data_IF_549063549434
#
_entry.id   IF_549063549434
#
_cell.length_a   1.000
_cell.length_b   1.000
_cell.length_c   1.000
_cell.angle_alpha   90.00
_cell.angle_beta   90.00
_cell.angle_gamma   90.00
#
_symmetry.space_group_name_H-M   'P 1'
#
loop_
_entity.id
_entity.type
_entity.pdbx_description
1 polymer ?
#
# COMPACT_ATOMS: atom_id res chain seq x y z
N UNK A 1 -3.07 -29.53 -15.18
CA UNK A 1 -2.68 -28.29 -14.00
C UNK A 1 -2.02 -26.96 -14.32
N UNK A 2 -2.49 -26.59 -14.97
CA UNK A 2 -1.95 -25.54 -15.10
C UNK A 2 -2.61 -24.45 -14.19
N UNK A 3 -1.70 -24.23 -12.91
CA UNK A 3 -1.55 -23.34 -11.57
C UNK A 3 -1.48 -21.77 -12.48
N UNK A 4 -2.50 -21.36 -12.46
CA UNK A 4 -2.50 -19.98 -13.05
C UNK A 4 -1.74 -19.01 -11.73
N UNK A 5 -0.58 -18.32 -11.64
CA UNK A 5 -0.16 -17.86 -10.86
C UNK A 5 -0.88 -16.46 -10.68
N UNK A 6 -1.65 -16.03 -10.11
CA UNK A 6 -2.33 -14.71 -9.84
C UNK A 6 -1.58 -13.86 -8.95
N UNK A 7 -0.59 -13.11 -10.20
CA UNK A 7 0.01 -12.23 -8.82
C UNK A 7 -1.04 -10.96 -9.07
N UNK A 8 -1.19 -10.79 -7.63
CA UNK A 8 -1.99 -9.18 -7.33
C UNK A 8 -1.38 -8.10 -6.83
N UNK A 9 -1.02 -7.76 -7.91
CA UNK A 9 0.10 -6.52 -7.57
C UNK A 9 -1.20 -5.76 -7.10
N UNK A 10 -0.97 -5.12 -5.68
CA UNK A 10 -2.28 -4.37 -4.91
C UNK A 10 -1.43 -3.11 -4.71
N UNK A 11 -1.99 -2.44 -6.13
CA UNK A 11 -0.90 -0.85 -6.36
C UNK A 11 -2.08 -0.28 -4.77
N UNK A 12 -2.15 -0.43 -3.68
CA UNK A 12 -2.39 0.61 -3.02
C UNK A 12 -2.02 1.88 -3.17
N UNK A 13 -3.06 2.94 -3.26
CA UNK A 13 -3.24 4.22 -2.89
C UNK A 13 -2.98 5.15 -1.80
N UNK A 14 -2.91 4.23 -0.77
CA UNK A 14 -2.42 4.25 0.33
C UNK A 14 -0.78 4.97 0.55
N UNK A 15 -0.15 4.87 -0.53
CA UNK A 15 1.01 4.96 -0.55
C UNK A 15 0.99 6.69 -0.19
N UNK A 16 0.05 7.53 -1.39
CA UNK A 16 0.62 8.71 -1.31
C UNK A 16 -0.16 9.57 0.45
N UNK A 17 -0.95 9.02 1.06
CA UNK A 17 -0.89 9.84 2.51
C UNK A 17 -0.10 9.63 3.19
N UNK A 18 0.99 8.27 3.52
CA UNK A 18 1.63 7.98 4.25
C UNK A 18 2.60 8.77 3.48
N UNK A 19 2.96 9.63 2.41
CA UNK A 19 4.41 9.43 2.09
C UNK A 19 4.40 10.78 0.90
N UNK A 20 3.34 11.57 2.12
CA UNK A 20 3.84 13.30 1.70
C UNK A 20 5.14 13.06 1.98
N UNK A 21 5.82 13.96 0.36
CA UNK A 21 7.57 14.32 0.54
C UNK A 21 7.46 15.84 1.26
N UNK A 22 8.14 16.18 2.49
CA UNK A 22 8.28 17.16 3.03
C UNK A 22 8.99 18.12 1.77
N UNK A 23 8.06 18.90 1.42
CA UNK A 23 8.84 20.03 -0.09
C UNK A 23 9.62 20.89 0.77
N UNK A 24 11.06 20.43 0.94
CA UNK A 24 12.30 21.16 0.37
C UNK A 24 12.66 20.90 -0.69
N UNK A 25 13.19 21.66 -1.51
CA UNK A 25 14.10 21.42 -2.34
C UNK A 25 15.31 20.70 -2.84
N UNK A 26 15.65 19.71 -3.51
CA UNK A 26 16.95 19.35 -3.93
C UNK A 26 16.49 19.33 -5.50
N UNK A 27 17.38 19.48 -6.22
CA UNK A 27 17.12 19.34 -8.02
C UNK A 27 18.61 18.47 -7.52
N UNK A 28 17.72 17.15 -8.73
CA UNK A 28 19.23 16.10 -9.05
C UNK A 28 18.84 14.53 -8.80
N UNK A 29 18.49 14.46 -9.85
CA UNK A 29 18.52 12.41 -9.86
C UNK A 29 17.27 11.82 -10.28
N UNK A 30 17.73 11.59 -11.63
CA UNK A 30 16.63 11.03 -12.53
C UNK A 30 17.06 9.37 -12.19
N UNK A 31 16.36 8.70 -11.15
CA UNK A 31 16.34 7.15 -10.54
C UNK A 31 15.10 6.44 -10.68
N UNK A 32 14.54 5.74 -11.73
CA UNK A 32 13.12 5.08 -11.96
C UNK A 32 12.31 5.22 -10.93
N UNK A 33 11.48 6.17 -10.18
CA UNK A 33 10.08 5.94 -9.78
C UNK A 33 9.19 5.51 -10.23
N UNK A 34 8.89 4.33 -9.83
CA UNK A 34 7.18 3.84 -10.73
C UNK A 34 6.81 5.41 -10.56
N UNK A 35 6.01 5.37 -11.66
CA UNK A 35 5.40 6.87 -11.44
C UNK A 35 3.88 6.62 -10.96
N UNK A 36 3.31 7.13 -9.63
CA UNK A 36 1.81 6.32 -9.43
C UNK A 36 0.77 6.65 -10.29
N UNK A 37 1.54 7.80 -11.38
CA UNK A 37 0.16 8.30 -12.15
C UNK A 37 0.18 7.95 -13.36
N UNK A 38 1.34 7.03 -13.51
CA UNK A 38 1.13 5.78 -14.92
C UNK A 38 0.39 4.89 -14.55
N UNK A 39 0.41 4.10 -13.50
CA UNK A 39 -1.31 3.03 -12.79
C UNK A 39 -2.64 4.15 -12.44
N UNK A 40 -2.77 5.15 -12.66
CA UNK A 40 -3.95 5.58 -12.59
C UNK A 40 -4.17 5.59 -14.05
N UNK A 41 -3.61 5.99 -15.26
CA UNK A 41 -3.82 6.03 -16.63
C UNK A 41 -3.96 5.47 -17.53
N UNK A 42 -3.72 3.75 -16.67
CA UNK A 42 -3.91 2.37 -17.65
C UNK A 42 -5.25 2.62 -17.91
N UNK A 43 -5.37 2.03 -18.85
CA UNK A 43 -6.69 1.77 -19.68
C UNK A 43 -6.66 -0.15 -19.21
N UNK A 44 -8.24 0.02 -17.85
CA UNK A 44 -8.21 -0.96 -17.35
C UNK A 44 -9.39 -1.76 -18.42
N UNK A 45 -9.30 -3.13 -18.26
CA UNK A 45 -10.35 -3.67 -18.85
C UNK A 45 -11.67 -3.88 -17.53
N UNK A 46 -12.65 -4.14 -18.05
CA UNK A 46 -13.82 -4.29 -16.59
C UNK A 46 -13.62 -5.71 -16.03
N UNK A 47 -13.65 -5.33 -14.42
CA UNK A 47 -13.94 -7.17 -13.87
C UNK A 47 -14.51 -8.08 -14.35
N UNK A 48 -15.63 -8.20 -15.08
CA UNK A 48 -16.83 -8.87 -15.87
C UNK A 48 -15.66 -9.80 -16.82
N UNK A 49 -15.11 -9.15 -17.62
CA UNK A 49 -14.45 -10.19 -18.41
C UNK A 49 -13.17 -10.61 -17.88
N UNK A 50 -12.77 -10.36 -16.31
CA UNK A 50 -11.41 -10.86 -15.90
C UNK A 50 -12.55 -12.60 -15.17
N UNK A 51 -13.83 -12.09 -14.91
CA UNK A 51 -14.58 -13.41 -14.48
C UNK A 51 -14.39 -14.35 -15.06
N UNK A 52 -14.38 -14.16 -16.79
CA UNK A 52 -14.29 -15.37 -17.61
C UNK A 52 -13.56 -15.94 -17.97
N UNK A 53 -12.17 -15.04 -17.69
CA UNK A 53 -10.59 -16.04 -17.77
C UNK A 53 -10.47 -16.82 -16.67
N UNK A 54 -11.12 -16.76 -15.20
CA UNK A 54 -10.35 -17.17 -13.79
C UNK A 54 -12.06 -17.12 -13.40
N UNK A 55 -13.18 -18.42 -13.48
CA UNK A 55 -13.59 -19.16 -12.75
C UNK A 55 -13.70 -19.23 -11.24
N UNK A 56 -12.33 -19.65 -11.43
CA UNK A 56 -12.02 -19.46 -9.55
C UNK A 56 -11.91 -18.02 -9.08
N UNK A 57 -12.18 -17.00 -9.84
CA UNK A 57 -11.60 -16.04 -8.95
C UNK A 57 -12.91 -15.55 -8.12
N UNK A 58 -12.71 -15.43 -6.86
CA UNK A 58 -13.81 -14.97 -5.70
C UNK A 58 -13.23 -13.60 -5.31
N UNK A 59 -14.53 -12.59 -5.36
CA UNK A 59 -14.22 -11.37 -5.21
C UNK A 59 -14.13 -10.97 -3.79
N UNK A 60 -14.92 -12.19 -2.71
CA UNK A 60 -15.35 -11.42 -1.31
C UNK A 60 -13.96 -12.12 -1.10
N UNK A 61 -13.35 -13.37 -1.18
CA UNK A 61 -12.16 -13.51 -0.52
C UNK A 61 -11.05 -12.64 -1.15
N UNK A 62 -11.01 -12.11 -2.21
CA UNK A 62 -9.52 -11.17 -2.86
C UNK A 62 -9.99 -10.14 -1.71
N UNK A 63 -11.25 -9.80 -1.58
CA UNK A 63 -11.80 -8.69 -0.58
C UNK A 63 -11.26 -8.34 0.79
N UNK A 64 -11.86 -10.33 1.56
CA UNK A 64 -11.08 -10.23 2.55
C UNK A 64 -9.56 -10.25 2.89
N UNK A 65 -8.85 -10.82 1.98
CA UNK A 65 -7.32 -10.73 1.61
C UNK A 65 -6.36 -9.60 1.74
N UNK A 66 -7.29 -8.61 0.99
CA UNK A 66 -6.49 -7.14 0.85
C UNK A 66 -7.00 -6.45 1.95
N UNK A 67 -7.81 -6.65 2.37
CA UNK A 67 -8.32 -6.05 3.68
C UNK A 67 -7.40 -6.37 4.82
N UNK A 68 -7.10 -7.84 5.08
CA UNK A 68 -6.36 -8.22 5.97
C UNK A 68 -5.03 -8.03 6.01
N UNK A 69 -4.47 -7.91 4.43
CA UNK A 69 -3.27 -7.29 3.96
C UNK A 69 -2.96 -6.07 4.56
N UNK A 70 -3.99 -5.21 4.23
CA UNK A 70 -3.82 -3.56 4.58
C UNK A 70 -3.62 -3.61 6.38
N UNK A 71 -4.02 -4.22 7.07
CA UNK A 71 -3.96 -4.35 8.50
C UNK A 71 -2.43 -4.99 9.23
N UNK A 72 -1.87 -5.98 8.32
CA UNK A 72 -1.19 -6.49 8.32
C UNK A 72 0.86 -5.36 8.05
N UNK A 73 0.15 -4.91 6.91
CA UNK A 73 0.84 -3.74 6.51
C UNK A 73 1.17 -2.87 7.98
N UNK A 74 0.06 -2.12 8.05
CA UNK A 74 0.09 -1.07 9.19
C UNK A 74 0.87 -1.45 10.63
N UNK A 75 0.74 -2.61 10.85
CA UNK A 75 1.26 -3.41 11.91
C UNK A 75 2.64 -3.24 11.63
N UNK A 76 2.99 -4.05 10.66
CA UNK A 76 4.44 -4.10 10.64
C UNK A 76 5.57 -2.74 10.19
N UNK A 77 4.64 -1.70 9.50
CA UNK A 77 5.01 -0.31 9.68
C UNK A 77 5.21 0.25 10.64
N UNK A 78 4.19 -0.06 12.16
CA UNK A 78 4.41 0.59 13.21
C UNK A 78 5.48 -0.16 14.18
N UNK A 79 5.83 -1.29 13.74
CA UNK A 79 6.96 -2.23 14.24
C UNK A 79 8.34 -2.10 13.76
N UNK A 80 8.10 -1.57 12.55
CA UNK A 80 9.34 -1.20 11.33
C UNK A 80 9.84 -2.39 11.46
N UNK A 81 8.94 -3.19 11.38
CA UNK A 81 9.56 -4.70 10.78
C UNK A 81 8.57 -5.33 9.34
N UNK A 82 8.99 -4.97 8.03
CA UNK A 82 8.30 -5.22 7.10
C UNK A 82 8.40 -6.88 6.38
N UNK A 83 9.40 -7.23 7.20
CA UNK A 83 9.61 -8.95 6.47
C UNK A 83 8.35 -9.72 6.48
N UNK A 84 7.56 -9.59 7.07
CA UNK A 84 6.49 -10.42 6.89
C UNK A 84 5.76 -10.38 5.97
N UNK A 85 5.30 -9.54 5.28
CA UNK A 85 4.92 -9.01 4.31
C UNK A 85 5.32 -9.02 2.88
N UNK A 86 6.92 -8.88 2.77
CA UNK A 86 7.99 -9.43 1.75
C UNK A 86 7.17 -10.34 0.72
N UNK A 87 6.48 -11.46 0.69
CA UNK A 87 6.32 -12.36 -0.30
C UNK A 87 4.87 -11.86 -0.79
N UNK A 88 4.28 -10.72 -0.26
CA UNK A 88 3.00 -9.82 -1.00
C UNK A 88 3.12 -8.35 -1.95
N UNK A 89 4.44 -8.17 -1.98
CA UNK A 89 5.47 -7.13 -2.49
C UNK A 89 6.03 -7.24 -3.51
N UNK A 90 5.98 -6.65 -4.79
CA UNK A 90 6.81 -6.44 -5.81
C UNK A 90 8.29 -5.56 -5.00
N UNK A 91 9.23 -6.29 -5.55
CA UNK A 91 10.78 -5.71 -4.91
C UNK A 91 10.87 -4.24 -5.21
N UNK A 92 10.15 -3.51 -5.82
CA UNK A 92 9.95 -2.49 -5.80
C UNK A 92 9.58 -1.89 -4.92
N UNK A 93 8.81 -2.00 -4.70
CA UNK A 93 7.69 -1.38 -3.39
C UNK A 93 8.30 -1.66 -2.08
N UNK A 94 8.43 -3.16 -2.13
CA UNK A 94 9.31 -3.29 -0.33
C UNK A 94 10.32 -2.14 -0.71
N UNK A 95 11.66 -2.25 -1.00
CA UNK A 95 12.77 -1.78 -0.81
C UNK A 95 12.24 0.42 -1.38
N UNK A 96 11.13 0.40 -1.22
CA UNK A 96 10.73 1.93 -1.04
C UNK A 96 10.02 2.04 0.37
N UNK A 97 9.03 0.98 0.64
CA UNK A 97 8.70 0.87 2.27
C UNK A 97 10.03 0.71 3.78
N UNK A 98 11.06 -0.24 2.64
CA UNK A 98 12.02 -0.12 3.67
C UNK A 98 12.63 1.04 3.97
N UNK A 99 13.20 1.55 2.39
CA UNK A 99 14.13 2.66 2.97
C UNK A 99 13.30 3.59 3.55
N UNK A 100 12.23 3.84 3.72
CA UNK A 100 11.19 5.19 4.70
C UNK A 100 11.47 4.64 5.89
N UNK A 101 11.35 3.27 6.37
CA UNK A 101 11.57 2.62 7.67
C UNK A 101 12.78 3.30 8.37
N UNK A 102 13.72 2.90 7.22
CA UNK A 102 15.17 3.04 7.91
C UNK A 102 15.44 4.46 8.02
N UNK A 103 14.85 5.82 7.36
CA UNK A 103 14.39 7.17 7.34
C UNK A 103 14.35 7.44 9.01
N UNK A 104 13.35 6.39 9.01
CA UNK A 104 12.48 6.50 10.30
C UNK A 104 13.27 6.26 11.61
N UNK A 105 13.59 5.02 11.23
CA UNK A 105 14.86 4.31 12.41
C UNK A 105 15.82 5.42 12.89
N UNK A 106 16.93 5.83 12.00
CA UNK A 106 17.55 7.01 12.02
C UNK A 106 17.42 8.31 12.40
N UNK A 107 16.35 8.93 12.28
CA UNK A 107 15.30 9.80 13.20
C UNK A 107 15.18 9.90 14.50
N UNK A 108 15.33 8.39 14.72
CA UNK A 108 14.25 8.09 16.36
C UNK A 108 12.65 8.15 16.27
N UNK A 109 12.14 8.14 15.42
CA UNK A 109 11.00 8.16 15.47
C UNK A 109 10.00 7.14 15.09
N UNK A 110 8.84 6.81 15.71
CA UNK A 110 7.93 5.65 15.32
C UNK A 110 6.50 6.77 14.70
N UNK A 111 5.92 6.16 13.71
CA UNK A 111 4.42 6.29 13.00
C UNK A 111 4.07 5.30 13.76
N UNK A 112 2.83 5.81 13.92
CA UNK A 112 1.70 4.79 14.85
C UNK A 112 0.58 5.25 14.09
N UNK A 113 0.19 3.72 13.58
CA UNK A 113 -1.45 3.93 12.73
C UNK A 113 -2.14 2.97 13.97
N UNK A 114 -3.21 3.60 14.34
CA UNK A 114 -4.18 2.50 15.17
C UNK A 114 -5.33 2.85 14.61
N UNK A 115 -6.94 2.09 15.20
CA UNK A 115 -7.98 1.82 14.98
C UNK A 115 -8.81 2.07 13.68
N UNK A 116 -7.72 0.99 12.96
CA UNK A 116 -7.72 0.73 11.45
C UNK A 116 -8.99 -0.02 11.03
N UNK A 117 -9.40 1.11 10.08
CA UNK A 117 -10.87 -0.02 10.22
C UNK A 117 -10.65 0.10 8.19
N UNK A 118 -11.10 -1.08 7.85
CA UNK A 118 -11.64 -1.46 6.33
C UNK A 118 -12.88 -0.81 6.10
N UNK A 119 -13.27 0.48 5.37
CA UNK A 119 -14.97 0.83 5.57
C UNK A 119 -15.24 0.26 3.73
N UNK A 120 -13.88 -0.35 2.70
CA UNK A 120 -14.51 -0.60 1.59
C UNK A 120 -13.76 -0.90 0.39
N UNK A 121 -13.57 -2.10 0.00
CA UNK A 121 -12.79 -2.62 -1.33
C UNK A 121 -13.34 -2.39 -2.41
N UNK A 122 -12.70 -2.00 -3.17
CA UNK A 122 -13.48 -1.69 -4.73
C UNK A 122 -12.87 -2.24 -6.12
N UNK A 123 -13.16 -3.01 -6.74
CA UNK A 123 -12.16 -3.38 -7.75
C UNK A 123 -12.38 -2.06 -8.94
N UNK A 124 -11.04 -1.40 -9.66
CA UNK A 124 -11.34 -0.56 -10.70
C UNK A 124 -11.35 -1.32 -12.16
N UNK A 125 -10.79 -2.61 -12.01
CA UNK A 125 -10.54 -3.46 -13.67
C UNK A 125 -9.22 -4.19 -13.39
N UNK A 126 -8.85 -4.77 -14.14
CA UNK A 126 -7.44 -5.45 -14.67
C UNK A 126 -6.93 -4.98 -16.17
N UNK A 127 -5.31 -5.39 -15.97
CA UNK A 127 -4.76 -5.67 -17.13
C UNK A 127 -3.77 -6.52 -17.01
N UNK A 128 -2.95 -6.68 -18.40
CA UNK A 128 -1.88 -7.62 -18.35
C UNK A 128 -0.89 -7.10 -18.19
N UNK A 129 0.19 -7.20 -17.64
CA UNK A 129 1.57 -6.34 -17.66
C UNK A 129 2.96 -7.72 -17.14
N UNK A 130 3.74 -7.60 -18.35
CA UNK A 130 4.88 -8.55 -18.18
C UNK A 130 4.49 -10.20 -17.99
N UNK A 131 3.46 -10.80 -18.39
CA UNK A 131 2.56 -11.56 -18.80
C UNK A 131 2.02 -11.86 -17.22
N UNK A 132 1.75 -11.31 -16.75
CA UNK A 132 0.74 -11.44 -15.26
C UNK A 132 -0.52 -10.60 -15.13
N UNK A 133 -1.57 -11.20 -14.88
CA UNK A 133 -2.57 -10.42 -14.51
C UNK A 133 -2.60 -9.81 -13.62
N UNK A 134 -3.23 -8.22 -13.32
CA UNK A 134 -2.79 -7.33 -12.50
C UNK A 134 -4.47 -6.73 -12.43
N UNK A 135 -5.29 -6.92 -11.47
CA UNK A 135 -5.75 -6.59 -10.89
C UNK A 135 -5.77 -5.12 -10.11
N UNK A 136 -6.69 -4.25 -10.09
CA UNK A 136 -6.40 -2.98 -9.76
C UNK A 136 -7.76 -2.77 -8.70
N UNK A 137 -7.57 -2.58 -7.33
CA UNK A 137 -8.13 -2.32 -6.03
C UNK A 137 -8.04 -1.14 -5.46
N UNK A 138 -8.98 0.07 -5.04
CA UNK A 138 -8.89 1.07 -4.26
C UNK A 138 -9.79 0.34 -2.64
N UNK A 139 -9.03 0.74 -1.66
CA UNK A 139 -9.49 0.31 -0.29
C UNK A 139 -9.73 1.86 -0.18
N UNK A 140 -11.01 1.98 0.62
CA UNK A 140 -11.44 3.23 1.67
C UNK A 140 -11.00 2.59 3.21
N UNK A 141 -10.17 3.45 3.73
CA UNK A 141 -9.85 3.35 4.92
C UNK A 141 -10.08 4.55 5.89
N UNK A 142 -10.19 3.73 7.22
CA UNK A 142 -10.41 5.23 8.66
C UNK A 142 -9.10 4.70 9.73
N UNK A 143 -8.38 5.73 10.31
CA UNK A 143 -6.95 5.42 10.71
C UNK A 143 -6.99 6.77 11.69
N UNK A 144 -6.48 6.46 12.84
CA UNK A 144 -5.47 7.30 13.58
C UNK A 144 -4.33 7.21 12.87
N UNK A 145 -3.47 8.36 12.76
CA UNK A 145 -1.97 8.18 12.22
C UNK A 145 -1.52 9.08 12.76
N UNK A 146 -0.37 9.48 13.63
CA UNK A 146 0.73 10.08 13.96
C UNK A 146 1.77 9.35 14.48
N UNK A 147 2.75 10.69 14.16
CA UNK A 147 4.34 10.14 14.78
C UNK A 147 5.27 10.37 16.28
N UNK A 148 5.33 9.89 16.81
CA UNK A 148 6.54 10.35 17.94
C UNK A 148 7.83 9.97 17.47
N UNK A 149 8.30 11.10 18.59
CA UNK A 149 10.17 11.15 18.81
C UNK A 149 10.07 9.98 19.72
N UNK A 150 11.04 8.86 19.12
CA UNK A 150 10.64 7.77 20.49
C UNK A 150 11.85 8.04 22.08
N UNK A 151 12.23 9.26 21.79
CA UNK A 151 13.22 9.46 22.94
C UNK A 151 12.51 10.04 24.05
N UNK A 152 11.65 10.70 23.68
CA UNK A 152 10.82 12.09 23.94
C UNK A 152 9.61 11.60 24.02
N UNK A 153 8.72 10.89 23.60
CA UNK A 153 7.72 10.49 23.27
C UNK A 153 6.99 11.86 22.97
N UNK A 154 7.20 12.87 22.60
CA UNK A 154 6.91 14.10 21.62
C UNK A 154 6.08 13.80 20.67
N UNK A 155 4.94 14.62 20.21
CA UNK A 155 4.41 14.37 19.06
C UNK A 155 5.11 15.28 18.01
N UNK A 156 5.30 14.67 16.68
CA UNK A 156 5.65 15.45 15.35
C UNK A 156 4.72 15.75 14.65
N UNK A 157 4.18 14.93 14.42
CA UNK A 157 3.21 15.03 13.35
C UNK A 157 1.89 14.28 13.67
N UNK A 158 0.96 14.42 12.98
CA UNK A 158 -0.55 13.92 12.72
C UNK A 158 -1.48 14.23 14.11
N UNK A 159 -2.60 13.42 14.98
CA UNK A 159 -3.39 13.50 16.14
C UNK A 159 -3.43 12.85 16.61
N UNK A 160 -3.26 12.06 17.76
CA UNK A 160 -3.85 10.68 18.34
C UNK A 160 -5.19 10.77 18.80
N UNK A 161 -5.77 11.67 18.36
CA UNK A 161 -7.66 11.80 18.77
C UNK A 161 -8.27 11.74 17.27
N UNK A 162 -7.82 12.66 16.06
CA UNK A 162 -8.40 12.82 15.41
C UNK A 162 -8.37 11.45 14.45
N UNK A 163 -9.25 11.15 13.63
CA UNK A 163 -9.51 10.20 12.36
C UNK A 163 -9.30 10.61 11.20
N UNK A 164 -8.76 9.58 10.06
CA UNK A 164 -8.38 10.58 8.84
C UNK A 164 -8.72 9.32 8.23
N UNK A 165 -9.71 9.92 6.90
CA UNK A 165 -10.25 9.00 5.57
C UNK A 165 -9.24 8.81 4.73
N UNK A 166 -9.02 7.68 3.52
CA UNK A 166 -8.26 7.59 3.13
C UNK A 166 -8.51 6.34 1.71
#
# INVERSE_FOLDING_TARGET
LNTVSVIILIVLIIAYAMFKPSRKGTKGGKNGSVSWSAAANRKLKPLSEYRQLDEAFDETELTSKLSNLYVQMQDCWQKKDISSIRPYCTDAFYTQMDNQLQRKKQQGQTNYIERIAVLGVSFRGWCQEGGNDVLVARLNTRIVDYTLDDATGKLISGSRDKEKFM
#
